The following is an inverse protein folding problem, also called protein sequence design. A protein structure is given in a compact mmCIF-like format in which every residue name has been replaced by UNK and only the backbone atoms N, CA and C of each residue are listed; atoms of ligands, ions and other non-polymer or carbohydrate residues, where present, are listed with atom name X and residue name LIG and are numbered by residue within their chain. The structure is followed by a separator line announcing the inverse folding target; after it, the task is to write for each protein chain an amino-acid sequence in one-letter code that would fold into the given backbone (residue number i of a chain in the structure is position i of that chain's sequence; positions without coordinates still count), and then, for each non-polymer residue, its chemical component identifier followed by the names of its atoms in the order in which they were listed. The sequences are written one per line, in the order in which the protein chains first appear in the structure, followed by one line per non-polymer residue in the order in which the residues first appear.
data_IF_046742756630
#
_entry.id   IF_046742756630
#
_cell.length_a   1.000
_cell.length_b   1.000
_cell.length_c   1.000
_cell.angle_alpha   90.00
_cell.angle_beta   90.00
_cell.angle_gamma   90.00
#
_symmetry.space_group_name_H-M   'P 1'
#
loop_
_entity.id
_entity.type
_entity.pdbx_description
1 polymer ?
#
# COMPACT_ATOMS: atom_id res chain seq x y z
N UNK A 1 -12.55 5.37 -6.62
CA UNK A 1 -11.55 5.93 -5.72
C UNK A 1 -11.06 6.80 -7.26
N UNK A 2 -10.51 7.96 -7.76
CA UNK A 2 -9.84 8.58 -8.76
C UNK A 2 -8.36 7.99 -9.08
N UNK A 3 -8.52 7.36 -10.33
CA UNK A 3 -7.37 6.65 -10.89
C UNK A 3 -5.90 8.05 -10.75
N UNK A 4 -5.94 9.63 -10.36
CA UNK A 4 -5.29 10.21 -9.50
C UNK A 4 -4.70 10.04 -8.19
N UNK A 5 -5.40 9.48 -7.38
CA UNK A 5 -4.89 9.36 -5.99
C UNK A 5 -5.25 7.73 -5.31
N UNK A 6 -5.37 6.97 -6.62
CA UNK A 6 -4.58 5.52 -6.57
C UNK A 6 -3.06 5.60 -7.44
N UNK A 7 -2.60 6.29 -8.03
CA UNK A 7 -1.27 7.13 -8.47
C UNK A 7 -0.69 7.46 -7.41
N UNK A 8 -1.24 8.05 -6.26
CA UNK A 8 -0.27 8.51 -4.87
C UNK A 8 -0.26 8.10 -4.08
N UNK A 9 -1.34 6.85 -3.65
CA UNK A 9 -1.25 5.65 -3.11
C UNK A 9 -0.02 4.75 -3.49
N UNK A 10 -0.06 4.97 -4.21
CA UNK A 10 1.46 3.69 -5.34
C UNK A 10 2.91 4.25 -4.71
N UNK A 11 3.09 5.90 -4.92
CA UNK A 11 3.74 6.58 -5.03
C UNK A 11 4.22 7.03 -3.27
N UNK A 12 3.47 6.94 -2.15
CA UNK A 12 3.28 6.52 -0.79
C UNK A 12 4.08 4.85 -0.61
N UNK A 13 3.25 4.13 -0.91
CA UNK A 13 3.61 2.74 -0.68
C UNK A 13 4.83 2.07 -1.20
N UNK A 14 5.18 2.52 -2.64
CA UNK A 14 6.98 2.52 -2.96
C UNK A 14 7.64 2.93 -2.41
N UNK A 15 7.73 4.31 -1.36
CA UNK A 15 8.55 5.47 -0.65
C UNK A 15 8.87 4.12 0.34
N UNK A 16 7.81 2.84 0.92
CA UNK A 16 8.07 2.52 2.47
C UNK A 16 8.40 0.74 1.71
N UNK A 17 7.88 0.19 0.58
CA UNK A 17 8.79 -1.12 0.06
C UNK A 17 10.06 -1.47 0.16
N UNK A 18 10.63 -0.44 0.09
CA UNK A 18 12.06 -0.91 0.28
C UNK A 18 12.70 -1.00 1.46
N UNK A 19 12.14 -0.56 2.72
CA UNK A 19 12.08 -0.47 4.03
C UNK A 19 11.75 -2.00 4.61
N UNK A 20 10.36 -2.03 4.07
CA UNK A 20 9.57 -3.60 4.41
C UNK A 20 10.69 -4.90 3.76
N UNK A 21 11.23 -4.80 2.59
CA UNK A 21 12.00 -5.66 1.51
C UNK A 21 13.26 -5.57 2.58
N UNK A 22 13.58 -4.64 2.78
CA UNK A 22 15.43 -4.76 3.88
C UNK A 22 14.75 -5.31 5.00
N UNK A 23 13.69 -5.11 5.51
CA UNK A 23 13.47 -6.07 7.00
C UNK A 23 12.98 -7.54 6.51
N UNK A 24 12.50 -7.64 5.79
CA UNK A 24 12.39 -9.10 5.32
C UNK A 24 13.49 -9.78 4.80
N UNK A 25 14.64 -9.37 4.08
CA UNK A 25 16.16 -9.81 3.36
C UNK A 25 16.68 -9.95 4.47
N UNK A 26 16.72 -9.15 5.28
CA UNK A 26 17.72 -9.07 7.13
C UNK A 26 17.52 -10.43 8.05
N UNK A 27 16.13 -11.13 7.53
CA UNK A 27 15.67 -12.21 8.41
C UNK A 27 15.76 -13.81 7.64
N UNK A 28 16.67 -12.78 6.02
CA UNK A 28 16.62 -14.53 5.47
C UNK A 28 16.03 -14.32 4.58
N UNK A 29 15.05 -13.92 4.13
CA UNK A 29 13.72 -13.74 2.98
C UNK A 29 13.93 -12.84 2.09
N UNK A 30 14.67 -13.63 0.81
CA UNK A 30 14.68 -12.43 -0.46
C UNK A 30 13.29 -12.80 -1.12
N UNK A 31 13.12 -11.60 -1.51
CA UNK A 31 11.81 -11.39 -1.68
C UNK A 31 12.04 -10.15 -3.29
N UNK A 32 12.13 -10.63 -4.56
CA UNK A 32 11.79 -10.13 -5.45
C UNK A 32 10.95 -9.22 -6.00
N UNK A 33 10.49 -8.36 -6.69
CA UNK A 33 9.40 -7.69 -7.11
C UNK A 33 8.13 -8.26 -8.11
N UNK A 34 7.79 -9.83 -7.79
CA UNK A 34 7.01 -10.87 -8.80
C UNK A 34 6.46 -11.09 -7.15
N UNK A 35 6.94 -11.70 -6.03
CA UNK A 35 6.77 -11.61 -5.18
C UNK A 35 6.51 -10.72 -4.02
N UNK A 36 6.70 -9.27 -3.88
CA UNK A 36 5.92 -8.17 -3.48
C UNK A 36 4.66 -7.72 -4.36
N UNK A 37 4.38 -7.86 -5.54
CA UNK A 37 3.03 -7.71 -6.11
C UNK A 37 2.17 -7.64 -5.80
N UNK A 38 1.90 -8.75 -5.57
CA UNK A 38 -0.04 -9.12 -4.45
C UNK A 38 0.65 -8.93 -2.88
N UNK A 39 1.27 -8.60 -2.03
CA UNK A 39 1.88 -7.88 -1.10
C UNK A 39 1.12 -6.09 -1.69
N UNK A 40 1.53 -6.01 -3.03
CA UNK A 40 1.30 -4.42 -2.75
C UNK A 40 -0.62 -4.24 -3.16
N UNK A 41 -1.18 -5.22 -4.32
CA UNK A 41 -1.96 -5.18 -4.37
C UNK A 41 -3.30 -5.27 -3.22
N UNK A 42 -2.51 -6.18 -2.39
CA UNK A 42 -3.07 -5.93 -1.18
C UNK A 42 -3.37 -4.48 -0.09
N UNK A 43 -1.97 -4.32 -0.26
CA UNK A 43 -1.78 -2.87 0.62
C UNK A 43 -3.16 -1.69 0.14
N UNK A 44 -3.10 -1.29 -1.41
CA UNK A 44 -3.78 -1.03 -2.32
C UNK A 44 -5.13 -1.08 -2.00
N UNK A 45 -5.74 -2.23 -1.76
CA UNK A 45 -7.10 -2.27 -1.31
C UNK A 45 -7.23 -1.94 0.46
N UNK A 46 -6.65 -2.65 0.87
CA UNK A 46 -6.71 -1.96 2.45
C UNK A 46 -6.70 0.15 2.62
N UNK A 47 -6.23 0.44 1.66
CA UNK A 47 -5.76 1.81 1.99
C UNK A 47 -6.87 2.39 1.43
N UNK A 48 -7.92 1.76 0.28
CA UNK A 48 -8.94 2.43 -0.51
C UNK A 48 -10.06 2.41 0.46
N UNK A 49 -10.21 0.77 1.38
CA UNK A 49 -11.03 0.73 2.11
C UNK A 49 -10.81 1.91 3.32
N UNK A 50 -9.92 2.12 4.15
CA UNK A 50 -9.54 3.09 5.18
C UNK A 50 -9.97 4.68 4.41
N UNK A 51 -9.62 4.83 3.03
CA UNK A 51 -9.82 6.23 2.43
C UNK A 51 -11.43 6.28 2.51
N UNK A 52 -12.11 5.41 1.96
CA UNK A 52 -13.84 5.04 1.73
C UNK A 52 -14.40 5.28 3.33
N UNK A 53 -13.59 4.87 4.27
CA UNK A 53 -14.26 4.91 5.99
C UNK A 53 -14.02 6.65 6.37
N UNK A 54 -12.88 7.05 5.83
CA UNK A 54 -12.91 8.35 6.62
C UNK A 54 -13.92 9.34 5.76
N UNK A 55 -14.01 8.91 4.55
CA UNK A 55 -14.57 9.89 3.56
C UNK A 55 -16.52 9.95 4.44
N UNK A 56 -16.84 8.49 4.70
CA UNK A 56 -18.06 8.50 4.97
C UNK A 56 -18.04 9.24 6.40
N UNK A 57 -17.39 9.29 6.99
CA UNK A 57 -16.76 9.29 8.54
C UNK A 57 -17.12 11.04 8.46
N UNK A 58 -16.19 11.77 7.77
CA UNK A 58 -16.40 13.19 7.26
C UNK A 58 -17.76 13.63 6.81
N UNK A 59 -18.50 12.84 6.23
CA UNK A 59 -19.97 12.72 5.62
C UNK A 59 -20.69 13.15 6.88
N UNK A 60 -20.59 12.55 7.91
CA UNK A 60 -21.49 12.30 9.08
C UNK A 60 -21.62 13.17 10.05
N UNK A 61 -20.52 13.76 10.24
CA UNK A 61 -19.98 15.48 10.42
C UNK A 61 -20.49 16.65 9.99
#
# INVERSE_FOLDING_TARGET
MDQELNMRFMEIAMKHVQEGRAFLNEKGIELDMHDLQPALEMLMSVMNEAYNMGYDDAKKE
#
